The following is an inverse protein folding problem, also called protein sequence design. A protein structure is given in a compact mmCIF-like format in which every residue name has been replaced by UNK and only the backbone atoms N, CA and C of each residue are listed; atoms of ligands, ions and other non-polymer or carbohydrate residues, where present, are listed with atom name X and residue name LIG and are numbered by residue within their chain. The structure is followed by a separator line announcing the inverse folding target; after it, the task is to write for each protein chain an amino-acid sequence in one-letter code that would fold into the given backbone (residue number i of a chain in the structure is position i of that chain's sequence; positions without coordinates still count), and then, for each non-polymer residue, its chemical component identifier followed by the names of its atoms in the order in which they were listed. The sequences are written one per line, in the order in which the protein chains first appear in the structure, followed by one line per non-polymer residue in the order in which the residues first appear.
data_IF_816811248081
#
_entry.id   IF_816811248081
#
_cell.length_a   1.000
_cell.length_b   1.000
_cell.length_c   1.000
_cell.angle_alpha   90.00
_cell.angle_beta   90.00
_cell.angle_gamma   90.00
#
_symmetry.space_group_name_H-M   'P 1'
#
loop_
_entity.id
_entity.type
_entity.pdbx_description
1 polymer ?
#
# COMPACT_ATOMS: atom_id res chain seq x y z
N UNK A 1 9.07 5.25 29.97
CA UNK A 1 7.83 5.30 28.64
C UNK A 1 8.68 5.81 27.65
N UNK A 2 9.15 4.76 26.67
CA UNK A 2 9.77 5.11 25.04
C UNK A 2 9.20 5.97 24.16
N UNK A 3 8.89 7.35 23.76
CA UNK A 3 8.40 7.92 22.73
C UNK A 3 9.51 7.68 21.26
N UNK A 4 8.64 6.87 20.67
CA UNK A 4 9.65 7.54 18.87
C UNK A 4 9.52 8.56 18.65
N UNK A 5 10.48 9.43 18.78
CA UNK A 5 10.49 10.78 18.17
C UNK A 5 10.70 10.60 16.28
N UNK A 6 9.69 10.97 15.62
CA UNK A 6 10.19 10.56 14.47
C UNK A 6 10.72 12.01 13.84
N UNK A 7 11.90 12.18 13.56
CA UNK A 7 12.73 13.05 13.50
C UNK A 7 11.97 13.52 11.72
N UNK A 8 10.88 14.13 11.45
CA UNK A 8 11.21 14.85 10.10
C UNK A 8 11.91 15.39 9.39
N UNK A 9 13.04 14.58 8.37
CA UNK A 9 13.61 14.90 7.57
C UNK A 9 13.67 15.97 6.65
N UNK A 10 14.06 17.29 7.55
CA UNK A 10 13.82 18.13 6.41
C UNK A 10 15.19 18.31 5.39
N UNK A 11 14.57 18.73 4.87
CA UNK A 11 15.67 18.83 3.22
C UNK A 11 16.76 17.87 3.01
N UNK A 12 16.81 17.04 2.19
CA UNK A 12 17.70 16.68 1.04
C UNK A 12 16.96 16.51 -0.15
N UNK A 13 17.41 17.54 -1.06
CA UNK A 13 17.18 17.00 -2.83
C UNK A 13 18.25 15.63 -3.12
N UNK A 14 17.91 14.72 -2.23
CA UNK A 14 18.16 13.12 -3.20
C UNK A 14 17.25 13.22 -4.39
N UNK A 15 18.53 12.79 -5.32
CA UNK A 15 17.63 12.70 -6.85
C UNK A 15 17.82 11.26 -6.40
N UNK A 16 16.19 10.67 -6.17
CA UNK A 16 15.97 8.96 -5.63
C UNK A 16 16.22 8.84 -6.86
N UNK A 17 17.68 7.98 -7.37
CA UNK A 17 17.84 6.70 -8.18
C UNK A 17 16.42 6.25 -9.09
N UNK A 18 15.71 6.37 -9.98
CA UNK A 18 14.44 5.99 -10.58
C UNK A 18 14.47 4.13 -9.69
N UNK A 19 13.91 4.07 -8.55
CA UNK A 19 14.07 2.37 -8.18
C UNK A 19 12.95 1.99 -9.46
N UNK A 20 13.29 1.14 -10.15
CA UNK A 20 12.68 0.09 -11.34
C UNK A 20 11.83 -0.93 -9.88
N UNK A 21 11.68 -0.66 -8.77
CA UNK A 21 11.53 -1.31 -7.05
C UNK A 21 9.97 -1.30 -7.26
N UNK A 22 9.25 -0.13 -7.75
CA UNK A 22 7.54 0.28 -7.30
C UNK A 22 6.84 -0.49 -8.16
N UNK A 23 6.89 -0.82 -9.18
CA UNK A 23 6.59 -2.12 -9.88
C UNK A 23 6.89 -3.15 -10.10
N UNK A 24 7.96 -3.60 -9.95
CA UNK A 24 8.82 -5.14 -10.00
C UNK A 24 8.42 -5.78 -8.65
N UNK A 25 8.17 -5.37 -7.36
CA UNK A 25 8.14 -5.54 -6.33
C UNK A 25 6.78 -6.16 -5.45
N UNK A 26 5.79 -6.05 -6.58
CA UNK A 26 4.37 -5.57 -5.91
C UNK A 26 3.61 -6.85 -7.19
N UNK A 27 3.10 -7.51 -6.81
CA UNK A 27 1.89 -8.00 -7.60
C UNK A 27 0.57 -8.02 -6.97
N UNK A 28 -0.23 -7.95 -8.45
CA UNK A 28 -1.87 -7.50 -8.09
C UNK A 28 -2.25 -8.75 -7.43
N UNK A 29 -2.96 -8.76 -6.43
CA UNK A 29 -4.14 -10.15 -5.87
C UNK A 29 -5.21 -10.14 -6.14
N UNK A 30 -5.63 -9.54 -6.27
CA UNK A 30 -7.32 -8.85 -6.36
C UNK A 30 -7.69 -7.52 -6.53
N UNK A 31 -8.45 -7.47 -7.23
CA UNK A 31 -9.46 -5.65 -7.24
C UNK A 31 -10.41 -6.27 -7.60
N UNK A 32 -11.55 -4.75 -7.16
CA UNK A 32 -12.80 -4.40 -6.86
C UNK A 32 -12.96 -2.92 -6.45
N UNK A 33 -14.10 -2.65 -7.28
CA UNK A 33 -14.91 -1.55 -7.14
C UNK A 33 -14.11 -0.23 -7.74
N UNK A 34 -12.93 -0.55 -8.13
CA UNK A 34 -11.72 0.81 -8.34
C UNK A 34 -10.91 0.37 -7.15
N UNK A 35 -10.49 -0.18 -6.46
CA UNK A 35 -9.44 -0.53 -5.18
C UNK A 35 -9.06 -1.82 -6.06
N UNK A 36 -7.47 -2.32 -5.69
CA UNK A 36 -6.83 -3.07 -5.73
C UNK A 36 -6.08 -3.59 -4.59
N UNK A 37 -6.07 -4.47 -4.30
CA UNK A 37 -5.14 -5.33 -3.50
C UNK A 37 -3.91 -5.85 -4.23
N UNK A 38 -2.49 -4.92 -3.99
CA UNK A 38 -0.92 -5.55 -4.31
C UNK A 38 -0.32 -6.13 -3.57
N UNK A 39 0.62 -7.25 -3.09
CA UNK A 39 1.07 -7.97 -2.59
C UNK A 39 2.84 -7.66 -2.81
N UNK A 40 3.53 -7.40 -1.68
CA UNK A 40 4.98 -6.94 -1.89
C UNK A 40 5.47 -8.56 -2.04
N UNK A 41 6.03 -8.92 -2.87
CA UNK A 41 6.55 -9.90 -3.26
C UNK A 41 8.02 -10.19 -1.83
N UNK A 42 8.74 -9.78 -1.31
CA UNK A 42 9.87 -9.27 -0.55
C UNK A 42 8.94 -9.92 0.69
N UNK A 43 8.38 -8.23 1.07
CA UNK A 43 7.69 -8.66 2.56
C UNK A 43 6.61 -9.68 3.00
N UNK A 44 6.42 -9.79 1.64
CA UNK A 44 4.59 -10.53 2.11
C UNK A 44 3.40 -9.16 2.38
N UNK A 45 3.84 -7.78 2.47
CA UNK A 45 3.04 -7.27 3.07
C UNK A 45 1.92 -6.81 1.95
N UNK A 46 1.14 -6.35 1.90
CA UNK A 46 -0.57 -6.09 1.22
C UNK A 46 -0.32 -4.85 1.92
N UNK A 47 -0.92 -4.21 0.53
CA UNK A 47 -0.99 -3.13 -0.03
C UNK A 47 -2.71 -2.45 -0.38
N UNK A 48 -3.85 -1.87 -0.20
CA UNK A 48 -5.00 -1.49 -0.87
C UNK A 48 -4.45 -0.27 -1.53
N UNK A 49 -4.45 -0.18 -3.36
CA UNK A 49 -4.62 1.02 -3.78
C UNK A 49 -6.04 1.36 -4.28
N UNK A 50 -5.96 2.79 -4.66
CA UNK A 50 -7.22 3.04 -5.18
C UNK A 50 -7.05 3.45 -6.73
N UNK A 51 -7.85 3.48 -7.31
CA UNK A 51 -7.78 4.43 -9.24
C UNK A 51 -6.68 5.01 -9.25
N UNK A 52 -6.39 6.11 -8.31
CA UNK A 52 -5.50 7.06 -8.38
C UNK A 52 -3.83 6.55 -8.15
N UNK A 53 -3.95 5.59 -7.53
CA UNK A 53 -2.20 4.69 -7.41
C UNK A 53 -2.46 5.34 -5.75
N UNK A 54 -3.45 5.58 -5.26
CA UNK A 54 -3.28 6.15 -4.31
C UNK A 54 -3.40 4.79 -2.69
N UNK A 55 -2.61 4.45 -1.96
CA UNK A 55 -2.15 3.56 -0.70
C UNK A 55 -3.49 4.10 -0.02
N UNK A 56 -4.52 3.35 0.53
CA UNK A 56 -5.99 3.37 1.46
C UNK A 56 -5.57 2.50 2.55
N UNK A 57 -4.56 1.00 2.30
CA UNK A 57 -4.63 0.64 3.73
C UNK A 57 -3.61 -0.28 3.30
N UNK A 58 -2.63 -0.99 4.49
CA UNK A 58 -1.72 -2.02 4.46
C UNK A 58 -1.82 -2.37 5.59
N UNK A 59 -1.51 -4.17 5.53
CA UNK A 59 -1.54 -4.93 6.51
C UNK A 59 -0.55 -6.40 5.94
N UNK A 60 -0.27 -7.07 6.75
CA UNK A 60 0.73 -8.06 6.49
C UNK A 60 -1.02 -9.64 6.48
N UNK A 61 -1.98 -9.51 6.81
CA UNK A 61 -2.80 -10.18 7.17
C UNK A 61 -4.28 -10.15 5.60
N UNK A 62 -3.82 -10.92 4.93
CA UNK A 62 -4.68 -11.16 3.55
C UNK A 62 -5.86 -11.03 4.01
N UNK A 63 -6.83 -11.84 4.82
CA UNK A 63 -8.16 -12.19 4.99
C UNK A 63 -8.55 -11.03 5.84
N UNK A 64 -8.32 -9.68 6.50
CA UNK A 64 -8.25 -8.08 7.00
C UNK A 64 -8.32 -7.84 5.78
N UNK A 65 -7.27 -7.61 4.58
CA UNK A 65 -7.58 -6.82 2.82
C UNK A 65 -8.47 -7.33 2.70
N UNK A 66 -8.78 -8.37 2.02
CA UNK A 66 -10.09 -8.62 1.45
C UNK A 66 -10.95 -8.09 2.08
N UNK A 67 -11.61 -8.36 3.45
CA UNK A 67 -12.61 -7.69 4.16
C UNK A 67 -12.76 -5.95 4.19
N UNK A 68 -11.61 -5.63 3.74
CA UNK A 68 -11.41 -3.99 4.04
C UNK A 68 -11.71 -3.37 2.14
N UNK A 69 -11.10 -4.27 1.22
CA UNK A 69 -11.33 -4.39 0.11
C UNK A 69 -13.05 -4.32 -0.45
N UNK A 70 -13.77 -5.31 0.37
CA UNK A 70 -15.19 -5.39 0.10
C UNK A 70 -15.70 -4.68 0.47
N UNK A 71 -15.49 -4.09 1.76
CA UNK A 71 -16.16 -2.54 2.91
C UNK A 71 -16.10 -1.21 1.38
N UNK A 72 -14.22 -1.18 1.36
CA UNK A 72 -14.53 0.12 0.39
C UNK A 72 -14.97 -0.20 -0.79
N UNK A 73 -15.23 -0.89 -1.79
CA UNK A 73 -16.04 -1.59 -2.88
C UNK A 73 -17.75 -1.34 -2.98
N UNK A 74 -17.80 -1.72 -1.55
CA UNK A 74 -19.61 -1.53 -0.96
C UNK A 74 -19.53 -0.24 -1.12
N UNK A 75 -19.21 0.70 -0.37
CA UNK A 75 -19.70 2.00 -0.28
C UNK A 75 -19.16 3.17 -1.18
N UNK A 76 -18.73 2.23 -2.41
CA UNK A 76 -18.60 3.19 -3.81
C UNK A 76 -19.79 3.27 -4.53
N UNK A 77 -20.68 2.34 -4.31
CA UNK A 77 -21.98 2.18 -4.88
C UNK A 77 -22.82 3.19 -4.89
#
# INVERSE_FOLDING_TARGET
TYLMQSLAFQGYNKEYAKTFGGKVWWRDVQASGGYKIQQNIISNHFRILDNADRRVCSSFEFTYMEHRLKELSEVAK
#
